data_IF_493590358990
#
_entry.id   IF_493590358990
#
_cell.length_a   1.000
_cell.length_b   1.000
_cell.length_c   1.000
_cell.angle_alpha   90.00
_cell.angle_beta   90.00
_cell.angle_gamma   90.00
#
_symmetry.space_group_name_H-M   'P 1'
#
loop_
_entity.id
_entity.type
_entity.pdbx_description
1 polymer ?
#
# COMPACT_ATOMS: atom_id res chain seq x y z
N UNK A 1 9.27 3.81 -9.13
CA UNK A 1 9.38 2.20 -8.86
C UNK A 1 9.75 1.29 -9.96
N UNK A 2 8.63 1.07 -10.80
CA UNK A 2 8.37 0.41 -12.07
C UNK A 2 9.59 0.63 -12.92
N UNK A 3 9.56 1.94 -13.61
CA UNK A 3 10.69 2.88 -14.64
C UNK A 3 11.87 2.37 -13.77
N UNK A 4 12.04 2.70 -12.69
CA UNK A 4 13.63 2.62 -12.13
C UNK A 4 13.68 1.14 -12.42
N UNK A 5 12.74 -0.07 -12.32
CA UNK A 5 13.66 -1.18 -12.56
C UNK A 5 13.25 -2.07 -13.84
N UNK A 6 13.32 -0.70 -15.00
CA UNK A 6 12.72 -1.11 -16.33
C UNK A 6 11.73 -2.47 -16.65
N UNK A 7 10.65 -2.15 -16.19
CA UNK A 7 9.21 -2.38 -16.01
C UNK A 7 8.25 -2.04 -16.09
N UNK A 8 7.78 -2.24 -17.55
CA UNK A 8 6.70 -2.38 -18.35
C UNK A 8 5.92 -2.62 -18.75
N UNK A 9 4.68 -2.35 -18.25
CA UNK A 9 4.02 -3.19 -17.47
C UNK A 9 3.02 -3.43 -18.73
N UNK A 10 2.19 -4.19 -19.25
CA UNK A 10 0.40 -3.92 -19.96
C UNK A 10 -0.76 -4.04 -19.64
N UNK A 11 -0.52 -4.63 -18.21
CA UNK A 11 -1.87 -4.55 -17.45
C UNK A 11 -1.75 -4.77 -15.94
N UNK A 12 -1.99 -3.63 -15.06
CA UNK A 12 -2.06 -3.80 -14.02
C UNK A 12 -3.18 -3.74 -13.17
N UNK A 13 -3.18 -4.87 -12.16
CA UNK A 13 -4.09 -4.71 -11.19
C UNK A 13 -3.56 -4.20 -9.74
N UNK A 14 -5.06 -4.08 -8.89
CA UNK A 14 -5.13 -3.26 -7.69
C UNK A 14 -6.33 -4.13 -7.20
N UNK A 15 -5.83 -4.98 -6.28
CA UNK A 15 -6.59 -5.33 -5.15
C UNK A 15 -6.96 -4.75 -4.06
N UNK A 16 -8.34 -4.54 -3.60
CA UNK A 16 -8.48 -3.56 -2.33
C UNK A 16 -8.22 -1.89 -3.14
N UNK A 17 -9.30 -1.66 -4.07
CA UNK A 17 -8.87 -0.37 -4.96
C UNK A 17 -9.76 0.12 -4.17
N UNK A 18 -10.57 0.25 -3.25
CA UNK A 18 -11.33 1.23 -2.65
C UNK A 18 -11.72 2.44 -3.56
N UNK A 19 -11.69 3.44 -3.55
CA UNK A 19 -12.89 4.31 -4.28
C UNK A 19 -12.00 4.45 -5.51
N UNK A 20 -10.69 3.90 -6.65
CA UNK A 20 -10.45 3.55 -7.08
C UNK A 20 -9.16 4.88 -7.80
N UNK A 21 -9.10 5.59 -6.50
CA UNK A 21 -8.18 7.00 -7.25
C UNK A 21 -6.79 6.54 -7.57
N UNK A 22 -5.94 5.47 -7.12
CA UNK A 22 -5.02 5.22 -7.36
C UNK A 22 -4.95 5.27 -8.94
N UNK A 23 -5.39 3.77 -9.18
CA UNK A 23 -6.15 3.58 -10.50
C UNK A 23 -6.28 4.71 -11.41
N UNK A 24 -7.13 5.59 -11.10
CA UNK A 24 -7.69 6.64 -11.93
C UNK A 24 -6.60 7.28 -12.34
N UNK A 25 -5.22 7.92 -11.18
CA UNK A 25 -4.49 8.77 -11.08
C UNK A 25 -3.75 7.89 -12.38
N UNK A 26 -3.18 6.60 -12.01
CA UNK A 26 -2.09 5.79 -13.04
C UNK A 26 -2.87 5.51 -14.11
N UNK A 27 -4.07 5.62 -14.85
CA UNK A 27 -4.56 5.69 -16.02
C UNK A 27 -4.59 6.62 -16.89
N UNK A 28 -4.45 8.18 -16.02
CA UNK A 28 -4.40 9.22 -16.94
C UNK A 28 -2.72 9.31 -16.83
N UNK A 29 -1.98 8.85 -15.97
CA UNK A 29 -0.47 8.82 -16.79
C UNK A 29 0.19 8.13 -17.63
N UNK A 30 -0.33 6.74 -18.09
CA UNK A 30 -0.06 5.85 -18.81
C UNK A 30 -0.95 6.25 -20.40
N UNK A 31 -1.56 6.65 -20.27
CA UNK A 31 -2.54 6.39 -21.34
C UNK A 31 -3.26 5.30 -21.73
N UNK A 32 -3.54 4.72 -23.24
CA UNK A 32 -4.35 3.73 -23.61
C UNK A 32 -3.82 2.75 -23.60
N UNK A 33 -1.91 2.55 -23.59
CA UNK A 33 -1.07 1.38 -23.39
C UNK A 33 -1.19 0.52 -22.71
N UNK A 34 -1.75 0.86 -21.00
CA UNK A 34 -1.67 -0.02 -19.88
C UNK A 34 -3.20 -0.39 -19.55
N UNK A 35 -3.58 -1.33 -19.85
CA UNK A 35 -4.75 -1.39 -19.02
C UNK A 35 -5.26 -1.80 -17.69
N UNK A 36 -6.08 -1.16 -16.56
CA UNK A 36 -5.93 -0.93 -15.52
C UNK A 36 -7.17 -1.83 -14.97
N UNK A 37 -7.18 -2.72 -13.64
CA UNK A 37 -8.28 -3.28 -13.24
C UNK A 37 -8.00 -3.13 -11.72
N UNK A 38 -9.36 -2.77 -11.23
CA UNK A 38 -9.90 -2.85 -9.58
C UNK A 38 -10.73 -3.52 -9.32
N UNK A 39 -10.36 -4.26 -8.12
CA UNK A 39 -11.11 -5.51 -7.27
C UNK A 39 -11.10 -5.02 -6.19
N UNK A 40 -12.04 -4.94 -5.63
CA UNK A 40 -12.68 -4.62 -4.47
C UNK A 40 -14.04 -5.35 -4.10
N UNK A 41 -14.33 -6.04 -2.58
CA UNK A 41 -15.07 -6.41 -1.99
C UNK A 41 -16.35 -5.67 -1.35
N UNK A 42 -16.01 -4.27 -1.11
CA UNK A 42 -16.91 -3.46 -0.54
C UNK A 42 -17.97 -2.94 -1.80
N UNK A 43 -19.18 -2.90 -1.60
CA UNK A 43 -20.34 -2.50 -2.80
C UNK A 43 -20.19 -0.83 -2.40
N UNK A 44 -19.96 -0.45 -1.47
CA UNK A 44 -19.87 0.82 -1.20
C UNK A 44 -18.54 1.51 -1.89
N UNK A 45 -17.18 1.01 -2.01
CA UNK A 45 -16.50 1.16 -2.35
C UNK A 45 -16.34 1.00 -3.95
N UNK A 46 -17.02 0.24 -4.48
CA UNK A 46 -17.80 -0.11 -5.95
C UNK A 46 -18.20 0.75 -6.37
N UNK A 47 -19.44 1.60 -6.24
CA UNK A 47 -20.36 2.92 -6.38
C UNK A 47 -19.73 3.73 -6.70
N UNK A 48 -18.56 4.30 -6.13
CA UNK A 48 -17.44 5.30 -6.56
C UNK A 48 -16.63 4.57 -7.21
N UNK A 49 -16.05 4.05 -7.46
CA UNK A 49 -14.85 3.57 -8.64
C UNK A 49 -15.47 3.52 -9.26
N UNK A 50 -16.50 2.53 -9.58
CA UNK A 50 -17.37 2.55 -11.37
C UNK A 50 -17.60 3.68 -12.03
N UNK A 51 -17.78 4.99 -11.39
CA UNK A 51 -17.97 6.08 -12.11
C UNK A 51 -16.79 6.44 -12.55
N UNK A 52 -15.44 5.96 -12.67
CA UNK A 52 -14.44 6.86 -12.79
C UNK A 52 -13.87 5.30 -13.84
N UNK A 53 -14.97 4.60 -14.17
CA UNK A 53 -14.55 3.81 -15.47
C UNK A 53 -14.03 4.01 -17.12
N UNK A 54 -13.17 3.82 -17.77
CA UNK A 54 -13.51 4.44 -19.13
C UNK A 54 -12.23 3.30 -20.26
N UNK A 55 -12.15 3.57 -20.93
CA UNK A 55 -11.88 2.12 -22.26
C UNK A 55 -9.95 1.86 -21.30
N UNK A 56 -9.19 1.88 -20.81
CA UNK A 56 -8.44 1.35 -20.20
C UNK A 56 -8.44 1.08 -18.82
N UNK A 57 -9.41 1.73 -17.92
CA UNK A 57 -10.12 0.98 -16.49
C UNK A 57 -11.50 0.54 -16.59
N UNK A 58 -10.88 -0.26 -15.42
CA UNK A 58 -12.29 -1.39 -15.10
C UNK A 58 -12.50 -1.70 -13.77
N UNK A 59 -13.72 -1.51 -12.85
CA UNK A 59 -13.47 -2.32 -11.97
C UNK A 59 -14.43 -3.50 -11.30
N UNK A 60 -14.21 -4.31 -10.84
CA UNK A 60 -15.08 -5.44 -10.60
C UNK A 60 -15.30 -5.54 -8.78
N UNK A 61 -16.71 -5.58 -8.93
CA UNK A 61 -16.81 -6.11 -6.82
C UNK A 61 -16.63 -7.90 -7.01
N UNK A 62 -15.37 -7.92 -6.92
CA UNK A 62 -14.88 -9.38 -6.67
C UNK A 62 -14.06 -9.16 -5.48
N UNK A 63 -14.09 -10.96 -5.32
CA UNK A 63 -12.42 -10.63 -4.55
C UNK A 63 -11.32 -11.41 -5.87
N UNK A 64 -10.11 -11.04 -5.82
CA UNK A 64 -9.28 -11.21 -6.97
C UNK A 64 -8.77 -12.75 -7.01
N UNK A 65 -9.00 -13.06 -5.63
CA UNK A 65 -7.97 -14.44 -5.12
C UNK A 65 -9.18 -15.58 -5.48
N UNK A 66 -10.34 -15.02 -5.56
CA UNK A 66 -11.36 -16.09 -6.31
C UNK A 66 -11.32 -16.45 -7.48
N UNK A 67 -10.38 -15.26 -8.53
CA UNK A 67 -10.06 -15.48 -9.82
C UNK A 67 -9.15 -16.67 -10.40
N UNK A 68 -10.02 -17.60 -11.06
CA UNK A 68 -8.65 -19.11 -10.92
C UNK A 68 -7.25 -18.49 -12.81
N UNK A 69 -8.33 -17.86 -13.11
CA UNK A 69 -7.94 -17.70 -15.04
C UNK A 69 -7.14 -16.59 -14.93
N UNK A 70 -6.73 -15.65 -14.31
CA UNK A 70 -6.66 -13.77 -14.48
C UNK A 70 -5.16 -14.18 -13.54
N UNK A 71 -4.25 -13.87 -14.38
CA UNK A 71 -3.02 -12.74 -14.34
C UNK A 71 -2.47 -11.49 -15.15
N UNK A 72 -1.62 -10.56 -14.41
CA UNK A 72 -1.40 -9.34 -14.29
C UNK A 72 -0.03 -9.02 -14.25
N UNK A 73 0.45 -8.52 -15.02
CA UNK A 73 2.25 -7.92 -14.96
C UNK A 73 2.10 -7.61 -13.70
N UNK A 74 1.55 -6.48 -13.17
CA UNK A 74 1.79 -6.25 -11.59
C UNK A 74 0.77 -5.95 -11.10
N UNK A 75 0.62 -6.60 -9.92
CA UNK A 75 -0.37 -6.30 -8.76
C UNK A 75 -0.21 -5.98 -7.92
N UNK A 76 -1.15 -4.39 -7.51
CA UNK A 76 -0.81 -3.59 -6.39
C UNK A 76 -1.77 -4.36 -5.14
N UNK A 77 -1.42 -3.97 -3.83
CA UNK A 77 -1.56 -4.39 -2.56
C UNK A 77 -1.81 -3.28 -2.22
N UNK A 78 -2.62 -2.54 -1.58
CA UNK A 78 -2.10 -0.54 -1.11
C UNK A 78 -2.98 -0.66 0.02
N UNK A 79 -2.42 -0.91 1.48
CA UNK A 79 -2.97 -0.82 2.63
C UNK A 79 -3.75 -1.57 2.36
N UNK A 80 -3.74 -3.14 2.51
CA UNK A 80 -4.64 -4.15 2.31
C UNK A 80 -4.59 -5.49 3.12
N UNK A 81 -3.61 -5.98 3.43
CA UNK A 81 -2.91 -6.88 4.70
C UNK A 81 -2.83 -6.86 5.69
N UNK A 82 -2.78 -5.84 6.04
CA UNK A 82 -2.81 -5.48 7.60
C UNK A 82 -4.48 -5.31 8.49
N UNK A 83 -5.35 -5.37 7.26
CA UNK A 83 -6.65 -6.11 7.39
C UNK A 83 -7.51 -7.07 7.28
N UNK A 84 -6.70 -8.02 6.64
CA UNK A 84 -6.71 -9.24 6.44
C UNK A 84 -6.51 -10.39 7.78
N UNK A 85 -7.53 -11.19 8.69
CA UNK A 85 -6.99 -11.86 9.37
C UNK A 85 -5.93 -12.96 8.84
N UNK A 86 -6.23 -13.98 7.94
CA UNK A 86 -4.86 -14.79 7.12
C UNK A 86 -4.18 -14.01 6.56
N UNK A 87 -3.08 -13.53 7.04
CA UNK A 87 -2.30 -12.26 5.49
C UNK A 87 -1.77 -13.22 5.59
N UNK A 88 -0.93 -14.06 5.40
CA UNK A 88 -0.52 -15.04 4.95
C UNK A 88 -0.80 -16.20 3.74
N UNK A 89 -1.71 -16.36 4.17
CA UNK A 89 -2.76 -17.41 3.29
C UNK A 89 -3.27 -16.13 2.17
N UNK A 90 -3.64 -15.17 2.34
CA UNK A 90 -3.90 -14.02 1.59
C UNK A 90 -2.42 -13.78 0.21
N UNK A 91 -1.19 -13.61 1.02
CA UNK A 91 -0.63 -13.29 0.45
C UNK A 91 0.41 -14.37 -0.35
N UNK A 92 0.29 -15.60 -0.02
CA UNK A 92 0.36 -16.74 -0.80
C UNK A 92 -0.21 -17.19 -2.41
N UNK A 93 -2.01 -16.85 -1.91
CA UNK A 93 -2.94 -16.53 -2.75
C UNK A 93 -2.33 -15.49 -4.34
N UNK A 94 -2.41 -13.98 -3.47
CA UNK A 94 -1.82 -13.37 -4.19
C UNK A 94 -0.73 -13.61 -5.16
N UNK A 95 0.47 -14.26 -4.68
CA UNK A 95 1.65 -14.48 -5.67
C UNK A 95 1.29 -15.02 -7.06
N UNK A 96 -0.31 -15.81 -7.10
CA UNK A 96 -0.16 -16.09 -8.07
C UNK A 96 -0.95 -15.50 -9.09
N UNK A 97 -1.26 -14.23 -8.71
CA UNK A 97 -2.18 -13.63 -9.56
C UNK A 97 -1.40 -12.41 -10.61
N UNK A 98 0.68 -12.24 -10.29
CA UNK A 98 0.77 -11.38 -11.43
C UNK A 98 2.34 -11.67 -11.37
N UNK A 99 3.47 -11.03 -11.99
CA UNK A 99 4.73 -11.22 -12.55
C UNK A 99 5.03 -10.70 -11.42
N UNK A 100 4.85 -9.50 -11.24
CA UNK A 100 5.10 -8.39 -10.22
C UNK A 100 4.17 -7.86 -9.24
N UNK A 101 4.75 -7.47 -7.59
CA UNK A 101 3.50 -7.10 -6.46
C UNK A 101 4.41 -5.77 -6.30
N UNK A 102 3.61 -4.53 -6.05
CA UNK A 102 4.01 -3.82 -5.43
C UNK A 102 2.97 -3.86 -3.86
N UNK A 103 3.55 -3.90 -2.71
CA UNK A 103 2.37 -3.34 -1.58
C UNK A 103 2.91 -2.39 -1.02
N UNK A 104 2.10 -1.81 -0.55
CA UNK A 104 2.31 -0.28 0.34
C UNK A 104 1.76 -0.55 1.61
N UNK A 105 2.76 -0.68 2.27
CA UNK A 105 2.66 -1.59 4.37
C UNK A 105 2.89 0.00 4.81
N UNK A 106 1.97 0.14 5.80
CA UNK A 106 1.89 0.71 7.41
C UNK A 106 2.82 0.38 7.97
N UNK A 107 4.14 1.14 8.40
CA UNK A 107 4.80 0.84 9.86
C UNK A 107 4.30 1.43 10.78
N UNK A 108 3.62 1.15 11.66
CA UNK A 108 2.95 1.23 12.69
C UNK A 108 3.31 0.84 13.78
N UNK A 109 4.29 -0.10 13.74
CA UNK A 109 5.44 -0.30 15.05
C UNK A 109 6.16 0.87 14.82
N UNK A 110 6.51 1.85 16.15
CA UNK A 110 7.89 2.33 16.31
C UNK A 110 8.04 2.53 17.53
N UNK A 111 8.81 2.70 18.27
CA UNK A 111 9.04 3.54 19.83
C UNK A 111 8.04 4.05 20.42
N UNK A 112 7.77 5.06 19.50
CA UNK A 112 6.97 6.53 19.99
C UNK A 112 5.73 5.55 19.67
N UNK A 113 5.32 5.07 18.99
CA UNK A 113 3.69 4.32 18.48
C UNK A 113 3.33 2.96 20.04
N UNK A 114 4.51 2.56 20.30
CA UNK A 114 4.41 1.47 21.44
C UNK A 114 4.17 2.33 22.70
N UNK A 115 5.43 2.81 23.23
CA UNK A 115 5.77 3.43 24.56
C UNK A 115 4.05 4.51 24.41
N UNK A 116 3.13 4.91 23.62
CA UNK A 116 1.81 5.74 23.91
C UNK A 116 0.45 5.03 23.80
N UNK A 117 0.97 3.91 22.87
CA UNK A 117 -0.21 2.57 22.61
C UNK A 117 -1.27 3.33 21.49
N UNK A 118 -1.89 4.52 22.17
CA UNK A 118 -3.44 5.27 21.77
C UNK A 118 -3.11 5.55 20.21
N UNK A 119 -1.86 5.49 19.58
CA UNK A 119 -1.86 5.56 17.83
C UNK A 119 -1.94 4.47 17.57
N UNK A 120 -1.95 3.09 17.79
CA UNK A 120 -2.15 1.91 17.74
C UNK A 120 -3.68 1.19 17.82
N UNK A 121 -4.32 1.75 18.95
CA UNK A 121 -5.62 1.26 18.98
C UNK A 121 -6.42 2.25 18.36
N UNK A 122 -6.15 3.50 17.93
CA UNK A 122 -6.91 3.86 16.40
C UNK A 122 -6.74 3.64 15.58
N UNK A 123 -5.78 3.60 15.14
CA UNK A 123 -4.99 2.75 14.00
C UNK A 123 -6.48 1.21 13.84
N UNK A 124 -6.20 0.62 14.74
CA UNK A 124 -7.63 -0.34 15.31
C UNK A 124 -8.71 -0.12 14.79
N UNK A 125 -9.54 0.88 15.56
CA UNK A 125 -10.49 1.55 15.60
C UNK A 125 -11.29 2.19 14.37
N UNK A 126 -10.19 3.23 13.86
CA UNK A 126 -10.75 4.07 12.97
C UNK A 126 -10.18 3.26 11.65
N UNK A 127 -9.06 2.65 11.67
CA UNK A 127 -8.71 2.22 10.06
C UNK A 127 -9.23 1.32 9.80
N UNK A 128 -8.97 0.25 10.93
CA UNK A 128 -9.59 -1.45 10.86
C UNK A 128 -8.32 -2.15 10.51
N UNK A 129 -6.64 -1.38 11.13
CA UNK A 129 -5.25 -2.29 11.25
C UNK A 129 -5.82 -3.10 12.31
N UNK A 130 -5.50 -4.66 11.91
CA UNK A 130 -5.32 -5.66 12.71
C UNK A 130 -4.30 -6.36 13.02
N UNK A 131 -3.41 -6.14 12.33
CA UNK A 131 -1.88 -6.59 12.00
C UNK A 131 -0.69 -5.21 11.90
N UNK A 132 0.39 -5.14 12.59
CA UNK A 132 0.84 -3.78 13.00
C UNK A 132 2.68 -4.68 12.49
N UNK A 133 3.39 -3.45 11.66
CA UNK A 133 4.67 -3.88 11.09
C UNK A 133 5.73 -3.11 11.08
N UNK A 134 6.90 -3.27 11.74
CA UNK A 134 8.39 -2.07 11.46
C UNK A 134 8.44 -2.85 10.12
N UNK A 135 9.84 -2.31 9.59
CA UNK A 135 9.96 -2.61 8.25
C UNK A 135 10.81 -3.90 8.39
N UNK A 136 11.34 -4.21 8.93
CA UNK A 136 12.02 -5.63 9.10
C UNK A 136 10.75 -6.79 9.53
N UNK A 137 9.90 -6.79 9.44
CA UNK A 137 8.50 -7.81 10.23
C UNK A 137 7.66 -7.75 8.59
N UNK A 138 7.92 -6.88 8.11
CA UNK A 138 6.87 -6.49 6.62
C UNK A 138 7.82 -7.21 5.69
N UNK A 139 9.56 -7.07 5.50
CA UNK A 139 10.14 -7.62 4.78
C UNK A 139 10.04 -8.84 4.86
N UNK A 140 10.56 -9.76 5.81
CA UNK A 140 10.43 -10.82 6.24
C UNK A 140 8.38 -11.55 6.45
N UNK A 141 7.87 -10.79 6.52
CA UNK A 141 6.49 -11.50 6.48
C UNK A 141 6.38 -11.84 4.71
N UNK A 142 6.44 -10.95 3.77
CA UNK A 142 6.70 -11.07 2.19
C UNK A 142 7.69 -13.08 1.64
N UNK A 143 9.09 -12.54 2.31
CA UNK A 143 9.97 -13.54 2.00
C UNK A 143 9.41 -15.27 2.84
N UNK A 144 9.08 -14.88 4.01
CA UNK A 144 8.20 -16.52 4.65
C UNK A 144 7.05 -16.50 3.44
N UNK A 145 6.60 -15.59 2.76
CA UNK A 145 5.23 -16.13 1.92
C UNK A 145 5.71 -16.48 0.47
N UNK A 146 7.59 -16.43 0.24
CA UNK A 146 7.91 -16.79 -1.00
C UNK A 146 8.13 -15.33 -1.81
N UNK A 147 8.26 -14.33 -1.32
CA UNK A 147 8.52 -13.33 -2.37
C UNK A 147 9.86 -13.09 -2.47
N UNK A 148 10.10 -12.86 -3.15
CA UNK A 148 11.58 -11.96 -3.50
C UNK A 148 11.51 -10.37 -3.81
N UNK A 149 11.89 -10.07 -2.81
CA UNK A 149 12.15 -8.27 -2.70
C UNK A 149 13.11 -7.85 -3.82
N UNK A 150 12.72 -7.00 -4.79
CA UNK A 150 13.02 -6.49 -5.95
C UNK A 150 13.86 -5.06 -5.45
N UNK A 151 12.52 -4.02 -4.77
CA UNK A 151 12.99 -2.87 -4.39
C UNK A 151 12.25 -2.30 -3.47
N UNK A 152 12.54 -1.05 -2.52
CA UNK A 152 11.89 -0.77 -1.80
C UNK A 152 12.36 0.47 -1.05
N UNK A 153 10.76 1.26 -0.92
CA UNK A 153 11.61 2.77 0.04
C UNK A 153 10.47 2.97 0.96
N UNK A 154 10.93 4.21 1.44
CA UNK A 154 9.74 4.62 2.27
C UNK A 154 8.95 5.74 1.80
N UNK A 155 7.71 5.97 2.26
CA UNK A 155 6.44 6.70 1.88
C UNK A 155 6.51 7.51 3.47
N UNK A 156 6.11 8.62 2.72
CA UNK A 156 6.37 10.06 4.37
C UNK A 156 4.23 10.30 4.12
N UNK A 157 3.67 9.03 4.82
CA UNK A 157 2.04 8.68 5.31
C UNK A 157 1.98 10.63 6.31
N UNK A 158 2.69 11.07 7.08
CA UNK A 158 2.51 11.93 7.44
C UNK A 158 2.33 13.62 7.22
N UNK A 159 3.28 13.29 5.48
CA UNK A 159 2.92 14.44 4.66
C UNK A 159 1.83 15.36 4.41
N UNK A 160 0.80 13.98 3.94
CA UNK A 160 -0.29 14.13 3.51
C UNK A 160 -1.27 14.56 4.61
N UNK A 161 -1.54 14.32 6.16
CA UNK A 161 -1.87 15.00 7.35
C UNK A 161 -2.26 16.61 6.51
N UNK A 162 -3.86 16.36 6.85
CA UNK A 162 -4.55 17.68 6.45
C UNK A 162 -3.94 19.16 7.06
N UNK A 163 -3.65 20.06 6.87
CA UNK A 163 -3.00 21.41 7.20
C UNK A 163 -4.03 21.77 8.82
N UNK A 164 -3.76 21.29 9.34
CA UNK A 164 -3.99 21.63 10.48
C UNK A 164 -3.27 22.79 10.97
N UNK A 165 -3.74 23.82 11.05
CA UNK A 165 -3.49 25.53 11.36
C UNK A 165 -2.66 25.39 12.64
N UNK A 166 -1.78 24.84 12.72
CA UNK A 166 -0.85 24.92 13.98
C UNK A 166 0.68 24.80 14.17
N UNK A 167 1.60 25.95 14.39
CA UNK A 167 2.87 25.77 14.23
C UNK A 167 3.54 24.85 15.07
N UNK A 168 3.14 23.66 15.75
CA UNK A 168 3.58 22.45 16.95
C UNK A 168 3.40 21.04 15.60
N UNK A 169 2.68 21.27 14.46
CA UNK A 169 2.52 20.43 13.90
C UNK A 169 3.32 20.90 12.90
N UNK A 170 3.58 21.66 12.30
CA UNK A 170 4.66 22.39 11.06
C UNK A 170 6.04 21.70 12.01
N UNK A 171 6.11 22.04 13.19
CA UNK A 171 7.92 21.69 13.45
C UNK A 171 7.73 20.54 14.09
N UNK A 172 7.10 20.04 14.13
CA UNK A 172 6.80 18.36 14.39
C UNK A 172 7.11 17.69 13.20
N UNK A 173 6.61 18.20 11.97
CA UNK A 173 6.52 17.77 10.14
C UNK A 173 8.24 18.08 9.97
N UNK A 174 8.73 19.26 10.87
CA UNK A 174 10.08 19.80 9.70
C UNK A 174 10.91 18.65 10.58
N UNK A 175 10.94 18.27 11.99
CA UNK A 175 11.80 17.77 12.70
C UNK A 175 11.80 16.28 12.28
N UNK A 176 10.79 15.74 12.27
CA UNK A 176 10.42 14.63 11.39
C UNK A 176 11.34 14.17 9.94
N UNK A 177 11.19 15.31 8.89
CA UNK A 177 11.36 15.83 8.04
C UNK A 177 13.07 15.46 8.08
N UNK A 178 13.57 16.55 8.95
CA UNK A 178 15.51 16.40 9.20
C UNK A 178 15.69 15.15 9.79
N UNK A 179 15.02 14.44 11.00
CA UNK A 179 15.72 13.13 11.71
C UNK A 179 15.45 11.89 10.50
N UNK A 180 14.56 12.04 9.23
CA UNK A 180 14.84 11.10 8.25
C UNK A 180 15.78 11.58 7.18
N UNK A 181 15.78 13.05 7.04
CA UNK A 181 17.26 13.06 6.20
C UNK A 181 18.48 12.59 6.47
N UNK A 182 18.82 12.73 8.19
CA UNK A 182 19.85 12.15 8.40
C UNK A 182 19.91 10.60 8.35
N UNK A 183 19.01 9.89 8.96
CA UNK A 183 18.91 8.43 9.10
C UNK A 183 18.05 7.89 8.65
N UNK A 184 17.26 7.80 7.64
CA UNK A 184 15.87 7.05 7.34
C UNK A 184 15.44 5.87 8.46
N UNK A 185 16.28 4.88 8.63
CA UNK A 185 15.76 3.67 9.45
C UNK A 185 16.01 4.21 10.34
N UNK A 186 16.60 5.09 11.48
CA UNK A 186 16.35 5.35 12.58
C UNK A 186 15.07 6.18 13.20
N UNK A 187 14.99 7.09 12.17
CA UNK A 187 14.02 7.99 12.15
C UNK A 187 12.45 6.89 11.75
N UNK A 188 12.45 5.99 11.23
CA UNK A 188 11.08 5.29 11.05
C UNK A 188 10.66 4.44 12.56
N UNK A 189 12.11 3.29 12.75
CA UNK A 189 11.92 2.59 13.74
C UNK A 189 11.11 3.68 15.21
N UNK A 190 12.15 4.93 15.34
CA UNK A 190 11.77 5.97 16.80
C UNK A 190 10.21 6.49 16.34
N UNK A 191 10.30 7.43 15.19
CA UNK A 191 9.05 8.57 15.25
C UNK A 191 7.86 8.02 14.54
N UNK A 192 7.84 6.72 13.70
CA UNK A 192 6.88 6.17 13.38
C UNK A 192 5.96 7.03 11.86
N UNK A 193 4.42 6.51 11.67
CA UNK A 193 3.84 7.09 10.80
C UNK A 193 4.63 7.36 9.46
N UNK A 194 5.47 6.90 9.31
CA UNK A 194 6.01 6.19 7.89
C UNK A 194 5.30 4.55 7.33
N UNK A 195 5.39 4.61 5.96
CA UNK A 195 5.01 3.52 5.04
C UNK A 195 6.05 2.70 4.53
N UNK A 196 5.68 1.32 4.03
CA UNK A 196 7.02 0.91 3.11
C UNK A 196 5.90 0.49 1.63
N UNK A 197 7.04 1.20 0.46
CA UNK A 197 6.83 0.60 -0.36
C UNK A 197 7.69 -0.10 -1.28
N UNK A 198 6.73 -1.55 -1.54
CA UNK A 198 8.14 -2.64 -1.88
C UNK A 198 7.41 -2.79 -3.29
N UNK A 199 8.90 -3.47 -3.67
CA UNK A 199 8.46 -4.55 -5.41
C UNK A 199 8.97 -5.58 -5.16
N UNK A 200 8.04 -6.69 -5.10
CA UNK A 200 8.51 -8.40 -5.05
C UNK A 200 8.27 -8.79 -6.56
N UNK A 201 8.88 -9.92 -6.65
CA UNK A 201 8.03 -11.10 -7.47
C UNK A 201 7.67 -12.32 -6.66
#
# INVERSE_FOLDING_TARGET
MLKSNNIIPSRICEIGCGAGEILNCLANEYGDDVVFSGYDISPQAFEICRKKEKQNLHFFLKDLLDEEAISFDVVMAIDVFEHVEDYFGFLRKLKKKGTYKIFHIPLDLSVLTVLRSTPILKGRQSFGHIHYFTKETALATLKDTGYEVVDYFYTRAFLKLPRYRGWKINLMKLSRSLCFSLHHDLAVRILGRFSLLVLAT
#
